data_IF_152372309588
#
_entry.id   IF_152372309588
#
_cell.length_a   1.000
_cell.length_b   1.000
_cell.length_c   1.000
_cell.angle_alpha   90.00
_cell.angle_beta   90.00
_cell.angle_gamma   90.00
#
_symmetry.space_group_name_H-M   'P 1'
#
loop_
_entity.id
_entity.type
_entity.pdbx_description
1 polymer ?
#
# COMPACT_ATOMS: atom_id res chain seq x y z
N UNK A 1 -15.99 5.59 0.86
CA UNK A 1 -15.56 4.67 0.35
C UNK A 1 -13.90 4.30 0.43
N UNK A 2 -13.65 5.26 1.41
CA UNK A 2 -12.01 4.77 1.69
C UNK A 2 -11.63 3.80 2.30
N UNK A 3 -12.35 3.43 3.29
CA UNK A 3 -11.59 1.71 3.74
C UNK A 3 -11.67 0.92 2.74
N UNK A 4 -12.23 0.47 1.91
CA UNK A 4 -12.36 0.10 0.62
C UNK A 4 -10.74 0.10 0.34
N UNK A 5 -10.41 0.90 -0.73
CA UNK A 5 -8.96 1.54 -1.51
C UNK A 5 -7.76 0.71 -0.42
N UNK A 6 -7.64 1.12 0.67
CA UNK A 6 -6.58 1.03 1.92
C UNK A 6 -6.72 -0.49 1.95
N UNK A 7 -7.71 -1.77 1.84
CA UNK A 7 -7.76 -2.60 2.21
C UNK A 7 -7.72 -4.02 0.89
N UNK A 8 -7.90 -2.91 -0.34
CA UNK A 8 -7.48 -3.25 -1.37
C UNK A 8 -6.14 -3.70 -2.02
N UNK A 9 -5.43 -2.13 -1.66
CA UNK A 9 -4.01 -2.29 -2.12
C UNK A 9 -3.46 -2.84 -1.00
N UNK A 10 -3.96 -3.54 0.07
CA UNK A 10 -3.34 -4.04 1.24
C UNK A 10 -3.19 -5.69 0.97
N UNK A 11 -4.14 -5.78 0.29
CA UNK A 11 -4.83 -7.06 -0.49
C UNK A 11 -3.82 -7.81 -1.07
N UNK A 12 -3.72 -6.96 -2.48
CA UNK A 12 -2.70 -6.79 -3.32
C UNK A 12 -1.43 -6.87 -3.45
N UNK A 13 -0.86 -5.76 -2.44
CA UNK A 13 0.74 -5.72 -1.69
C UNK A 13 0.91 -6.92 -1.00
N UNK A 14 -0.11 -8.16 -0.43
CA UNK A 14 0.12 -9.38 0.33
C UNK A 14 0.16 -10.48 -1.09
N UNK A 15 -0.56 -10.32 -1.89
CA UNK A 15 -0.68 -11.02 -2.94
C UNK A 15 0.68 -10.88 -4.12
N UNK A 16 1.31 -9.64 -4.61
CA UNK A 16 2.14 -9.56 -4.81
C UNK A 16 3.78 -10.10 -3.82
N UNK A 17 3.58 -10.06 -2.47
CA UNK A 17 4.74 -10.55 -1.50
C UNK A 17 5.09 -11.57 -1.85
N UNK A 18 3.41 -12.71 -1.66
CA UNK A 18 3.49 -14.35 -2.04
C UNK A 18 3.69 -14.75 -3.20
N UNK A 19 3.65 -13.84 -4.11
CA UNK A 19 4.35 -14.17 -5.59
C UNK A 19 5.48 -14.12 -5.61
N UNK A 20 6.23 -13.05 -5.14
CA UNK A 20 7.52 -12.79 -5.44
C UNK A 20 8.41 -14.02 -4.22
N UNK A 21 7.93 -14.50 -3.22
CA UNK A 21 8.36 -15.48 -2.73
C UNK A 21 8.72 -17.00 -2.99
N UNK A 22 7.73 -16.69 -4.44
CA UNK A 22 7.72 -18.28 -5.36
C UNK A 22 9.20 -18.63 -5.86
N UNK A 23 9.63 -19.92 -5.91
CA UNK A 23 11.02 -20.20 -6.14
C UNK A 23 10.68 -20.38 -7.99
N UNK A 24 9.72 -20.31 -8.58
CA UNK A 24 9.03 -20.56 -10.20
C UNK A 24 9.06 -19.53 -10.40
N UNK A 25 9.41 -17.94 -9.89
CA UNK A 25 8.95 -16.57 -10.53
C UNK A 25 10.65 -16.31 -11.86
N UNK A 26 9.48 -15.96 -12.56
CA UNK A 26 10.48 -15.37 -13.76
C UNK A 26 10.71 -14.24 -13.30
N UNK A 27 12.06 -13.41 -13.95
CA UNK A 27 12.95 -12.41 -13.50
C UNK A 27 11.87 -11.47 -14.06
N UNK A 28 11.34 -11.58 -15.62
CA UNK A 28 10.82 -10.40 -15.75
C UNK A 28 9.19 -9.89 -14.99
N UNK A 29 9.11 -11.31 -14.62
CA UNK A 29 7.56 -11.16 -13.87
C UNK A 29 8.50 -10.83 -12.23
N UNK A 30 9.10 -10.94 -11.99
CA UNK A 30 9.84 -10.29 -10.50
C UNK A 30 9.69 -8.98 -10.83
N UNK A 31 10.00 -8.61 -11.69
CA UNK A 31 10.59 -6.73 -12.04
C UNK A 31 9.13 -6.21 -12.28
N UNK A 32 8.44 -6.87 -12.50
CA UNK A 32 6.98 -5.91 -12.72
C UNK A 32 5.92 -5.66 -11.55
N UNK A 33 5.97 -7.25 -10.87
CA UNK A 33 5.47 -7.09 -9.47
C UNK A 33 6.29 -6.47 -8.70
N UNK A 34 7.72 -6.12 -8.41
CA UNK A 34 8.63 -5.17 -7.55
C UNK A 34 8.12 -3.86 -8.33
N UNK A 35 7.92 -3.61 -9.22
CA UNK A 35 7.40 -1.65 -9.96
C UNK A 35 6.20 -2.01 -9.47
N UNK A 36 4.93 -2.83 -9.40
CA UNK A 36 3.83 -2.62 -9.17
C UNK A 36 3.55 -2.27 -7.37
N UNK A 37 4.63 -3.36 -6.89
CA UNK A 37 4.63 -2.87 -5.47
C UNK A 37 5.09 -1.65 -5.00
N UNK A 38 6.20 -1.13 -5.40
CA UNK A 38 6.49 0.02 -5.22
C UNK A 38 5.13 1.20 -5.51
N UNK A 39 4.63 1.12 -6.55
CA UNK A 39 3.81 1.69 -6.56
C UNK A 39 2.50 2.10 -5.56
N UNK A 40 2.09 0.88 -4.71
CA UNK A 40 1.36 0.07 -4.15
C UNK A 40 1.75 0.74 -2.31
N UNK A 41 2.92 0.58 -2.27
CA UNK A 41 3.76 1.54 -0.85
C UNK A 41 3.30 2.90 -1.29
N UNK A 42 3.56 3.45 -1.78
CA UNK A 42 3.07 4.73 -2.29
C UNK A 42 1.63 5.16 -1.98
N UNK A 43 1.07 4.61 -2.91
CA UNK A 43 0.00 5.33 -2.36
C UNK A 43 -0.91 4.71 -1.30
N UNK A 44 -0.28 3.33 -0.39
CA UNK A 44 -0.48 3.36 0.75
C UNK A 44 0.03 4.14 2.27
N UNK A 45 1.02 5.01 1.65
CA UNK A 45 2.00 5.67 2.49
C UNK A 45 1.32 7.12 2.87
N UNK A 46 0.67 7.69 1.17
CA UNK A 46 0.14 8.87 0.85
C UNK A 46 -1.14 8.68 1.65
N UNK A 47 -1.68 7.53 1.68
CA UNK A 47 -3.02 7.50 2.10
C UNK A 47 -2.74 7.13 4.24
N UNK A 48 -1.90 6.73 4.84
CA UNK A 48 -1.46 6.90 6.13
C UNK A 48 -1.18 8.40 5.90
N UNK A 49 -0.71 8.90 5.60
CA UNK A 49 0.04 10.82 5.85
C UNK A 49 -1.53 11.33 5.99
N UNK A 50 -2.65 11.38 5.00
CA UNK A 50 -4.06 11.80 5.05
C UNK A 50 -4.57 11.85 6.22
N UNK A 51 -4.95 10.49 6.34
CA UNK A 51 -5.35 9.65 7.92
C UNK A 51 -4.61 10.94 9.17
N UNK A 52 -3.46 10.25 8.84
CA UNK A 52 -2.48 11.03 10.07
C UNK A 52 -3.31 13.11 10.16
N UNK A 53 -2.58 13.70 9.13
CA UNK A 53 -3.27 14.85 8.75
C UNK A 53 -4.47 14.96 9.84
N UNK A 54 -5.53 14.39 8.98
CA UNK A 54 -7.35 14.43 9.60
C UNK A 54 -7.14 14.06 11.21
N UNK A 55 -6.16 13.39 11.52
CA UNK A 55 -6.42 13.02 12.95
C UNK A 55 -5.44 14.00 13.82
N UNK A 56 -4.35 15.04 13.22
CA UNK A 56 -3.74 15.82 13.94
C UNK A 56 -4.57 17.38 13.73
N UNK A 57 -5.34 17.54 12.92
CA UNK A 57 -5.79 18.12 12.67
C UNK A 57 -7.21 18.29 13.84
N UNK A 58 -7.94 17.14 13.90
CA UNK A 58 -8.90 16.98 14.94
C UNK A 58 -8.60 17.35 16.52
N UNK A 59 -7.18 17.27 16.81
CA UNK A 59 -6.64 16.96 18.12
C UNK A 59 -6.11 18.59 18.06
N UNK A 60 -5.83 19.32 17.14
CA UNK A 60 -5.54 20.89 17.71
C UNK A 60 -6.69 21.67 17.11
N UNK A 61 -8.20 20.77 17.44
CA UNK A 61 -9.16 21.91 17.59
C UNK A 61 -9.75 21.83 19.18
N UNK A 62 -9.78 20.44 19.63
CA UNK A 62 -9.68 20.66 21.00
C UNK A 62 -8.74 21.38 22.37
N UNK A 63 -7.74 21.64 21.83
CA UNK A 63 -6.56 22.62 22.51
C UNK A 63 -6.85 23.90 22.31
#
# INVERSE_FOLDING_TARGET
MVKARYQELNSELEDILVKLQSDSLDIDEAVKLHERGTIIVKELEAYLKNAENKVAKIKASFE
#
